data_IF_285548895848
#
_entry.id   IF_285548895848
#
_cell.length_a   1.000
_cell.length_b   1.000
_cell.length_c   1.000
_cell.angle_alpha   90.00
_cell.angle_beta   90.00
_cell.angle_gamma   90.00
#
_symmetry.space_group_name_H-M   'P 1'
#
loop_
_entity.id
_entity.type
_entity.pdbx_description
1 polymer ?
#
# COMPACT_ATOMS: atom_id res chain seq x y z
N UNK A 1 13.17 53.38 31.03
CA UNK A 1 13.66 54.55 30.35
C UNK A 1 13.36 54.53 28.36
N UNK A 2 12.20 54.23 28.30
CA UNK A 2 11.19 55.37 28.07
C UNK A 2 11.68 57.00 27.39
N UNK A 3 11.29 57.05 25.64
CA UNK A 3 11.18 57.89 25.53
C UNK A 3 10.52 57.86 23.67
N UNK A 4 9.74 57.48 23.49
CA UNK A 4 8.70 58.65 23.03
C UNK A 4 9.25 59.83 22.10
N UNK A 5 8.58 60.09 20.71
CA UNK A 5 7.63 60.86 20.05
C UNK A 5 6.67 60.56 19.15
N UNK A 6 5.33 60.85 19.69
CA UNK A 6 4.16 61.39 19.52
C UNK A 6 4.24 62.31 18.42
N UNK A 7 3.39 62.18 17.04
CA UNK A 7 2.95 63.31 16.97
C UNK A 7 1.36 62.99 16.37
N UNK A 8 -0.20 63.32 17.29
CA UNK A 8 -1.20 63.17 16.56
C UNK A 8 -1.88 64.87 16.26
N UNK A 9 -2.89 64.84 15.12
CA UNK A 9 -3.73 65.67 14.78
C UNK A 9 -4.98 64.75 14.12
N UNK A 10 -5.69 64.56 15.11
CA UNK A 10 -7.52 64.54 14.69
C UNK A 10 -8.18 65.73 14.15
N UNK A 11 -8.80 65.15 13.06
CA UNK A 11 -10.40 65.62 13.03
C UNK A 11 -11.26 65.03 12.07
N UNK A 12 -12.43 64.56 12.43
CA UNK A 12 -13.68 63.97 11.77
C UNK A 12 -14.13 64.80 10.63
N UNK A 13 -14.94 64.01 9.80
CA UNK A 13 -16.60 64.30 9.70
C UNK A 13 -17.10 63.25 8.33
N UNK A 14 -18.29 63.22 8.83
CA UNK A 14 -19.01 61.61 8.08
C UNK A 14 -19.93 62.48 6.65
N UNK A 15 -20.86 61.16 6.50
CA UNK A 15 -22.21 61.32 5.91
C UNK A 15 -22.23 61.30 4.20
N UNK A 16 -22.42 60.84 3.53
CA UNK A 16 -23.65 59.46 2.89
C UNK A 16 -24.17 59.92 1.81
N UNK A 17 -24.19 59.05 0.86
CA UNK A 17 -25.25 58.84 -0.68
C UNK A 17 -25.21 59.60 -1.58
N UNK A 18 -24.93 58.92 -2.90
CA UNK A 18 -25.65 58.71 -3.87
C UNK A 18 -25.19 56.83 -4.73
N UNK A 19 -26.08 56.65 -5.18
CA UNK A 19 -26.49 55.07 -5.90
C UNK A 19 -26.49 55.16 -7.33
N UNK A 20 -25.35 54.53 -7.76
CA UNK A 20 -25.24 53.58 -9.10
C UNK A 20 -24.97 52.20 -9.11
N UNK A 21 -26.21 51.20 -8.82
CA UNK A 21 -25.59 49.76 -9.93
C UNK A 21 -25.62 49.75 -11.05
N UNK A 22 -24.61 49.48 -11.42
CA UNK A 22 -24.45 48.56 -12.82
C UNK A 22 -23.80 47.24 -12.98
N UNK A 23 -24.15 46.29 -13.91
CA UNK A 23 -24.43 45.16 -13.87
C UNK A 23 -22.75 44.66 -14.21
N UNK A 24 -21.97 44.33 -13.32
CA UNK A 24 -20.60 44.05 -13.63
C UNK A 24 -20.89 42.22 -14.33
N UNK A 25 -21.39 42.27 -15.82
CA UNK A 25 -20.95 40.81 -16.53
C UNK A 25 -20.41 39.95 -15.80
N UNK A 26 -20.56 38.75 -15.51
CA UNK A 26 -19.49 37.75 -14.88
C UNK A 26 -18.61 37.38 -16.44
N UNK A 27 -17.17 38.09 -15.82
CA UNK A 27 -15.81 37.64 -16.67
C UNK A 27 -15.98 36.33 -16.34
N UNK A 28 -15.94 35.30 -16.98
CA UNK A 28 -15.41 33.54 -16.68
C UNK A 28 -13.93 33.58 -15.71
N UNK A 29 -13.74 33.10 -14.71
CA UNK A 29 -12.75 32.86 -14.14
C UNK A 29 -12.34 31.59 -15.14
N UNK A 30 -11.32 32.38 -16.04
CA UNK A 30 -10.30 31.63 -16.57
C UNK A 30 -9.35 30.73 -15.86
N UNK A 31 -9.29 29.47 -15.61
CA UNK A 31 -8.98 28.38 -15.27
C UNK A 31 -7.22 28.61 -15.40
N UNK A 32 -7.12 28.90 -14.13
CA UNK A 32 -5.69 28.99 -13.43
C UNK A 32 -5.31 27.53 -14.29
N UNK A 33 -4.42 27.43 -15.06
CA UNK A 33 -3.94 25.99 -15.54
C UNK A 33 -3.39 25.26 -14.60
N UNK A 34 -3.99 24.06 -14.47
CA UNK A 34 -2.81 23.54 -12.85
C UNK A 34 -1.74 23.00 -13.74
N UNK A 35 -0.61 23.36 -13.12
CA UNK A 35 0.83 23.76 -13.21
C UNK A 35 1.34 21.69 -13.70
N UNK A 36 1.99 21.78 -14.41
CA UNK A 36 2.22 20.04 -14.92
C UNK A 36 3.05 19.54 -14.60
N UNK A 37 2.49 18.25 -13.58
CA UNK A 37 3.63 17.48 -12.41
C UNK A 37 4.62 16.89 -12.83
N UNK A 38 5.67 17.20 -11.72
CA UNK A 38 7.11 16.78 -12.29
C UNK A 38 7.03 15.41 -12.56
N UNK A 39 8.42 15.02 -13.51
CA UNK A 39 8.67 13.56 -13.24
C UNK A 39 8.26 12.77 -12.26
N UNK A 40 7.63 11.88 -12.06
CA UNK A 40 7.32 10.76 -10.86
C UNK A 40 6.26 11.85 -10.11
N UNK A 41 5.49 12.45 -10.39
CA UNK A 41 4.55 13.27 -10.02
C UNK A 41 2.86 12.91 -10.70
N UNK A 42 1.87 12.78 -9.63
CA UNK A 42 0.64 12.62 -10.62
C UNK A 42 -0.11 13.43 -11.24
N UNK A 43 -0.36 13.09 -12.92
CA UNK A 43 -1.09 13.81 -13.54
C UNK A 43 -2.83 13.75 -13.39
N UNK A 44 -3.36 12.90 -12.74
CA UNK A 44 -4.76 13.11 -11.76
C UNK A 44 -5.06 12.34 -10.86
N UNK A 45 -5.69 11.66 -9.93
CA UNK A 45 -6.30 11.65 -8.84
C UNK A 45 -5.80 12.90 -7.57
N UNK A 46 -6.46 12.45 -6.23
CA UNK A 46 -6.71 13.66 -5.33
C UNK A 46 -5.09 12.93 -4.60
N UNK A 47 -4.77 14.40 -3.79
CA UNK A 47 -3.47 14.00 -2.89
C UNK A 47 -4.58 13.31 -1.57
N UNK A 48 -4.34 12.63 -1.03
CA UNK A 48 -4.74 11.37 0.54
C UNK A 48 -4.27 12.71 1.55
N UNK A 49 -2.62 13.13 1.90
CA UNK A 49 -2.63 14.25 2.68
C UNK A 49 -1.47 14.93 2.30
N UNK A 50 -1.25 15.82 3.18
CA UNK A 50 -0.02 16.97 2.57
C UNK A 50 1.40 16.33 3.27
N UNK A 51 2.65 16.31 2.83
CA UNK A 51 3.76 15.82 3.19
C UNK A 51 3.84 14.46 2.71
N UNK A 52 4.78 13.80 3.57
CA UNK A 52 5.22 12.58 3.10
C UNK A 52 4.02 11.65 3.44
N UNK A 53 3.65 10.69 2.66
CA UNK A 53 2.40 9.59 2.90
C UNK A 53 3.48 8.31 1.60
N UNK A 54 3.66 7.62 2.38
CA UNK A 54 3.99 5.80 1.52
C UNK A 54 3.75 5.07 1.81
N UNK A 55 3.78 4.09 1.17
CA UNK A 55 3.60 2.41 0.74
C UNK A 55 1.90 1.91 1.36
N UNK A 56 1.03 2.91 0.50
CA UNK A 56 -0.63 2.64 1.05
C UNK A 56 -0.97 1.10 0.99
N UNK A 57 -1.62 1.08 1.96
CA UNK A 57 -2.59 0.00 1.28
C UNK A 57 -4.17 0.18 1.97
N UNK A 58 -4.98 -0.53 1.28
CA UNK A 58 -6.95 -0.36 1.53
C UNK A 58 -7.08 -1.60 1.96
N UNK A 59 -8.71 -1.68 2.30
CA UNK A 59 -9.63 -2.62 3.10
C UNK A 59 -10.65 -1.84 2.42
N UNK A 60 -11.37 -2.91 2.38
CA UNK A 60 -13.09 -2.54 2.34
C UNK A 60 -13.61 -3.55 3.90
N UNK A 61 -13.98 -2.57 4.58
CA UNK A 61 -14.50 -3.35 5.86
C UNK A 61 -15.72 -4.18 5.44
N UNK A 62 -16.22 -5.86 5.68
CA UNK A 62 -16.81 -6.94 5.64
C UNK A 62 -17.41 -7.10 7.09
N UNK A 63 -16.25 -7.04 8.08
CA UNK A 63 -16.50 -7.67 9.55
C UNK A 63 -16.96 -6.59 10.49
N UNK A 64 -17.53 -5.34 10.50
CA UNK A 64 -17.59 -4.37 11.15
C UNK A 64 -19.02 -4.13 11.77
N UNK A 65 -20.11 -4.80 10.81
CA UNK A 65 -21.03 -4.13 11.28
C UNK A 65 -21.69 -3.60 10.57
N UNK A 66 -22.11 -2.46 11.68
CA UNK A 66 -22.84 -1.30 10.85
C UNK A 66 -21.47 -0.59 10.19
N UNK A 67 -20.85 -0.61 10.16
CA UNK A 67 -19.70 0.63 9.51
C UNK A 67 -19.11 -0.65 8.05
N UNK A 68 -19.29 -2.00 7.51
CA UNK A 68 -19.47 -2.32 6.81
C UNK A 68 -19.58 -1.83 5.14
N UNK A 69 -18.48 -2.00 4.39
CA UNK A 69 -18.91 -0.83 3.06
C UNK A 69 -18.02 0.60 2.91
N UNK A 70 -17.28 0.93 4.69
CA UNK A 70 -16.29 1.58 4.73
C UNK A 70 -15.27 1.73 4.71
N UNK A 71 -14.49 2.03 3.41
CA UNK A 71 -12.93 2.02 3.17
C UNK A 71 -11.57 2.54 3.90
N UNK A 72 -10.99 1.79 4.54
CA UNK A 72 -9.96 1.99 5.46
C UNK A 72 -8.53 1.77 4.65
N UNK A 73 -7.69 3.13 4.56
CA UNK A 73 -6.74 3.00 3.96
C UNK A 73 -5.62 3.51 5.41
N UNK A 74 -4.40 2.69 5.05
CA UNK A 74 -3.26 3.49 5.62
C UNK A 74 -2.10 3.54 5.15
N UNK A 75 -1.22 4.42 5.57
CA UNK A 75 0.44 4.91 4.54
C UNK A 75 0.82 4.61 5.97
N UNK A 76 2.14 5.45 5.40
CA UNK A 76 3.66 5.47 6.34
C UNK A 76 3.84 6.93 6.50
N UNK A 77 3.67 7.30 7.11
CA UNK A 77 4.44 9.04 7.34
C UNK A 77 4.82 9.40 8.51
N UNK A 78 5.43 10.63 8.39
CA UNK A 78 6.83 10.97 9.42
C UNK A 78 6.57 12.02 10.14
N UNK A 79 6.77 12.32 11.67
CA UNK A 79 6.81 13.34 12.32
C UNK A 79 8.45 13.96 12.84
N UNK A 80 9.05 14.79 11.86
CA UNK A 80 10.49 14.64 11.93
C UNK A 80 11.19 13.12 11.20
N UNK A 81 11.90 12.66 12.23
CA UNK A 81 12.16 10.98 12.15
C UNK A 81 11.76 10.05 12.28
N UNK A 82 10.32 10.54 12.94
CA UNK A 82 9.99 9.29 13.47
C UNK A 82 8.56 8.99 12.73
N UNK A 83 8.60 7.52 12.25
CA UNK A 83 7.63 6.87 11.67
C UNK A 83 6.43 6.46 12.16
N UNK A 84 4.99 6.70 11.24
CA UNK A 84 4.02 6.45 11.84
C UNK A 84 3.27 6.02 11.00
N UNK A 85 2.19 4.74 11.60
CA UNK A 85 1.07 4.18 10.51
C UNK A 85 -0.30 5.99 10.46
N UNK A 86 -0.38 6.14 8.87
CA UNK A 86 -2.10 7.12 9.28
C UNK A 86 -3.39 6.32 8.85
N UNK A 87 -3.96 6.73 9.59
CA UNK A 87 -5.09 5.76 9.02
C UNK A 87 -6.38 6.66 9.20
N UNK A 88 -6.72 6.35 7.16
CA UNK A 88 -7.93 6.99 7.14
C UNK A 88 -9.10 6.33 6.38
N UNK A 89 -10.37 6.88 6.59
CA UNK A 89 -11.37 6.63 6.43
C UNK A 89 -12.45 7.03 4.92
N UNK A 90 -12.83 6.41 4.06
CA UNK A 90 -14.02 6.94 3.42
C UNK A 90 -15.03 6.27 3.30
N UNK A 91 -16.34 7.49 3.01
CA UNK A 91 -17.42 6.51 3.77
C UNK A 91 -18.35 6.79 2.32
N UNK A 92 -17.40 7.48 1.34
CA UNK A 92 -18.38 7.63 -0.12
C UNK A 92 -17.80 7.23 -0.93
N UNK A 93 -17.36 5.81 -1.10
CA UNK A 93 -17.16 4.69 -2.20
C UNK A 93 -15.62 5.46 -2.54
N UNK A 94 -14.74 5.73 -1.84
CA UNK A 94 -13.51 6.12 -2.08
C UNK A 94 -13.37 7.61 -3.03
N UNK A 95 -14.61 8.25 -2.63
CA UNK A 95 -14.37 9.70 -3.01
C UNK A 95 -13.92 10.44 -2.81
N UNK A 96 -13.83 10.32 -0.89
CA UNK A 96 -12.92 11.19 -0.49
C UNK A 96 -12.45 10.65 1.47
N UNK A 97 -11.39 11.14 1.42
CA UNK A 97 -10.77 10.44 3.04
C UNK A 97 -10.19 11.63 4.03
N UNK A 98 -11.19 11.10 5.08
CA UNK A 98 -10.37 11.76 6.60
C UNK A 98 -9.87 10.77 7.02
N UNK A 99 -8.32 11.43 7.90
CA UNK A 99 -7.32 10.81 8.76
C UNK A 99 -8.17 10.48 10.27
N UNK A 100 -8.41 9.18 10.51
CA UNK A 100 -9.40 9.23 11.61
C UNK A 100 -8.60 8.70 13.03
N UNK A 101 -6.84 7.72 12.61
CA UNK A 101 -6.40 7.37 13.50
C UNK A 101 -4.78 7.57 13.43
N UNK A 102 -4.03 7.07 13.75
CA UNK A 102 -2.49 6.79 13.81
C UNK A 102 -1.96 5.86 15.00
N UNK A 103 -1.55 4.64 13.97
CA UNK A 103 -0.75 3.58 14.43
C UNK A 103 0.65 4.27 14.70
N UNK A 104 1.00 4.35 16.15
CA UNK A 104 2.55 4.71 16.73
C UNK A 104 3.80 3.81 17.42
N UNK A 105 4.38 2.84 17.09
CA UNK A 105 5.57 2.03 17.22
C UNK A 105 6.69 2.89 18.34
N UNK A 106 6.60 2.30 19.51
CA UNK A 106 8.11 3.06 20.15
C UNK A 106 9.88 3.05 19.33
N UNK A 107 9.58 1.71 18.78
CA UNK A 107 10.89 1.44 17.65
C UNK A 107 10.94 1.74 16.59
N UNK A 108 9.73 2.51 15.92
CA UNK A 108 9.76 3.69 14.70
C UNK A 108 10.79 4.77 14.94
N UNK A 109 11.43 5.11 16.13
CA UNK A 109 12.36 6.34 16.05
C UNK A 109 13.15 5.48 15.91
N UNK A 110 13.92 4.37 15.50
CA UNK A 110 15.25 3.88 15.16
C UNK A 110 14.48 3.14 13.08
N UNK A 111 13.72 3.96 12.59
CA UNK A 111 12.94 3.83 11.43
C UNK A 111 11.71 3.16 11.12
N UNK A 112 10.95 3.08 10.44
CA UNK A 112 9.45 2.30 9.85
C UNK A 112 9.30 2.07 8.94
N UNK A 113 9.37 1.05 7.96
CA UNK A 113 8.67 0.85 6.36
C UNK A 113 7.68 0.02 6.66
N UNK A 114 6.80 0.03 5.65
CA UNK A 114 6.43 -0.63 4.73
C UNK A 114 5.28 -1.65 5.52
N UNK A 115 4.27 -1.05 5.96
CA UNK A 115 3.24 -1.24 6.43
C UNK A 115 1.75 -2.43 6.11
N UNK A 116 1.39 -3.07 6.59
CA UNK A 116 -0.07 -3.61 5.97
C UNK A 116 -1.29 -3.28 7.18
N UNK A 117 -2.49 -3.35 6.39
CA UNK A 117 -3.77 -3.41 7.08
C UNK A 117 -4.37 -4.30 6.64
N UNK A 118 -4.95 -5.06 7.77
CA UNK A 118 -6.18 -6.40 7.55
C UNK A 118 -7.06 -6.37 8.69
N UNK A 119 -8.24 -6.41 8.01
CA UNK A 119 -9.18 -6.87 9.34
C UNK A 119 -9.63 -8.52 9.05
N UNK A 120 -9.97 -8.59 10.68
CA UNK A 120 -10.35 -9.73 10.59
C UNK A 120 -11.35 -11.11 10.11
N UNK A 121 -11.63 -12.02 9.33
CA UNK A 121 -12.72 -12.15 8.73
C UNK A 121 -13.63 -13.17 10.09
N UNK A 122 -12.53 -13.46 11.29
CA UNK A 122 -12.95 -14.26 11.76
C UNK A 122 -12.39 -13.87 13.34
N UNK A 123 -13.15 -14.33 14.36
CA UNK A 123 -11.78 -14.51 15.69
C UNK A 123 -10.54 -15.27 15.57
N UNK A 124 -9.60 -14.48 16.05
CA UNK A 124 -8.43 -15.41 16.39
C UNK A 124 -7.96 -15.39 18.05
N UNK A 125 -8.09 -16.19 18.57
CA UNK A 125 -7.87 -15.96 20.17
C UNK A 125 -8.49 -15.06 20.65
N UNK A 126 -8.17 -13.83 21.38
CA UNK A 126 -8.93 -12.87 21.88
C UNK A 126 -9.51 -11.99 21.57
N UNK A 127 -8.81 -11.92 20.17
CA UNK A 127 -9.12 -10.52 18.95
C UNK A 127 -10.45 -10.95 17.86
N UNK A 128 -12.07 -10.32 18.19
CA UNK A 128 -13.10 -10.65 17.79
C UNK A 128 -12.77 -10.45 16.42
N UNK A 129 -13.44 -11.08 15.16
CA UNK A 129 -13.81 -10.87 14.11
C UNK A 129 -13.84 -8.87 14.12
N UNK A 130 -13.96 -8.79 12.88
CA UNK A 130 -13.57 -6.97 12.51
C UNK A 130 -12.55 -6.43 13.23
N UNK A 131 -11.98 -6.66 14.16
CA UNK A 131 -10.72 -6.19 14.33
C UNK A 131 -9.70 -5.89 13.26
N UNK A 132 -9.44 -4.32 12.82
CA UNK A 132 -8.01 -4.23 12.31
C UNK A 132 -7.08 -5.20 12.82
N UNK A 133 -6.17 -5.31 12.32
CA UNK A 133 -4.40 -5.83 12.55
C UNK A 133 -3.54 -4.55 11.61
N UNK A 134 -2.81 -3.93 12.52
CA UNK A 134 -1.88 -3.18 11.85
C UNK A 134 -0.05 -3.65 11.93
N UNK A 135 0.51 -4.18 10.83
CA UNK A 135 1.70 -4.17 11.20
C UNK A 135 3.03 -3.32 9.79
N UNK A 136 4.16 -3.62 10.46
CA UNK A 136 5.35 -2.57 9.85
C UNK A 136 6.91 -3.70 9.86
N UNK A 137 7.70 -3.09 9.41
CA UNK A 137 9.08 -3.17 9.80
C UNK A 137 9.32 -2.31 10.54
N UNK A 138 9.67 -2.50 11.64
CA UNK A 138 10.13 -1.29 12.23
C UNK A 138 12.10 -1.32 12.94
N UNK A 139 12.87 -1.04 13.22
CA UNK A 139 14.12 -0.71 13.45
C UNK A 139 15.11 -0.73 12.52
N UNK A 140 14.92 -0.60 11.03
CA UNK A 140 16.11 -0.46 10.25
C UNK A 140 16.90 0.25 9.75
N UNK A 141 17.03 1.47 10.81
CA UNK A 141 18.07 2.46 10.53
C UNK A 141 18.69 2.50 12.08
N UNK A 142 18.53 1.40 12.80
CA UNK A 142 19.72 0.96 13.71
C UNK A 142 21.04 0.65 13.47
N UNK A 143 22.34 0.31 13.95
CA UNK A 143 23.43 -0.14 13.32
C UNK A 143 23.60 -1.54 12.96
N UNK A 144 23.94 -2.16 12.33
CA UNK A 144 23.49 -3.64 11.31
C UNK A 144 24.27 -4.42 12.57
N UNK A 145 25.00 -3.66 13.51
CA UNK A 145 25.46 -4.79 14.71
C UNK A 145 24.87 -4.99 15.81
N UNK A 146 24.11 -4.26 15.82
CA UNK A 146 22.82 -4.59 16.75
C UNK A 146 21.60 -4.54 16.32
N UNK A 147 21.42 -3.95 15.44
CA UNK A 147 19.88 -3.97 14.85
C UNK A 147 19.19 -5.04 14.78
N UNK A 148 17.97 -5.28 15.29
CA UNK A 148 16.99 -6.44 15.47
C UNK A 148 15.29 -5.70 15.23
N UNK A 149 15.58 -5.80 14.10
CA UNK A 149 14.13 -5.13 13.78
C UNK A 149 13.23 -6.64 13.76
N UNK A 150 12.01 -5.44 13.68
CA UNK A 150 11.04 -6.22 14.49
C UNK A 150 9.69 -6.19 13.73
N UNK A 151 8.36 -7.15 13.86
CA UNK A 151 7.13 -7.30 12.85
C UNK A 151 6.16 -6.65 13.91
N UNK A 152 6.12 -5.57 14.61
CA UNK A 152 4.87 -5.70 16.01
C UNK A 152 3.31 -5.67 15.33
N UNK A 153 2.70 -6.37 16.51
CA UNK A 153 1.49 -6.61 15.58
C UNK A 153 0.41 -5.18 16.52
N UNK A 154 -0.33 -4.44 15.66
CA UNK A 154 -1.10 -3.63 16.81
C UNK A 154 -2.66 -3.79 16.30
N UNK A 155 -3.81 -3.80 17.22
CA UNK A 155 -5.10 -4.29 16.84
C UNK A 155 -5.82 -2.68 17.36
N UNK A 156 -7.52 -2.84 16.40
CA UNK A 156 -7.79 -1.78 16.54
C UNK A 156 -9.49 -2.47 16.40
N UNK A 157 -10.35 -2.54 17.03
CA UNK A 157 -11.74 -2.47 17.46
C UNK A 157 -12.98 -1.38 17.48
N UNK A 158 -12.29 -0.42 17.09
CA UNK A 158 -12.86 0.70 16.80
C UNK A 158 -12.75 1.47 15.18
N UNK A 159 -12.34 0.82 14.61
CA UNK A 159 -12.13 0.82 12.76
C UNK A 159 -11.14 1.61 12.77
N UNK A 160 -9.89 1.19 13.76
CA UNK A 160 -8.70 2.16 13.48
C UNK A 160 -8.77 3.47 14.26
N UNK A 161 -9.70 3.74 14.77
CA UNK A 161 -9.10 5.32 15.59
C UNK A 161 -8.47 5.05 16.38
N UNK A 162 -8.31 4.41 17.44
CA UNK A 162 -7.43 3.80 18.47
C UNK A 162 -6.71 2.33 18.13
N UNK A 163 -5.54 2.27 18.58
CA UNK A 163 -4.27 1.17 18.13
C UNK A 163 -3.82 0.64 19.46
N UNK A 164 -3.61 -0.34 19.63
CA UNK A 164 -3.32 -1.20 21.35
C UNK A 164 -2.31 -2.24 20.79
N UNK A 165 -1.38 -2.01 21.20
CA UNK A 165 0.34 -3.46 20.66
C UNK A 165 -0.26 -4.21 21.72
N UNK A 166 -0.38 -5.55 20.39
CA UNK A 166 -0.98 -6.99 21.23
C UNK A 166 0.64 -8.09 21.17
N UNK A 167 1.24 -7.82 20.40
CA UNK A 167 2.51 -8.72 20.20
C UNK A 167 3.77 -8.10 19.22
N UNK A 168 4.71 -8.92 19.49
CA UNK A 168 5.88 -8.87 18.52
C UNK A 168 5.54 -9.57 17.39
N UNK A 169 5.31 -10.11 16.13
CA UNK A 169 5.15 -11.44 15.64
C UNK A 169 6.65 -12.57 15.01
N UNK A 170 7.27 -11.51 14.98
CA UNK A 170 8.93 -11.84 14.95
C UNK A 170 9.88 -10.59 14.97
N UNK A 171 11.01 -11.16 15.76
CA UNK A 171 12.28 -10.44 15.34
C UNK A 171 13.44 -11.07 14.75
N UNK A 172 14.25 -10.14 13.91
CA UNK A 172 15.28 -10.95 13.19
C UNK A 172 16.56 -11.24 13.94
N UNK A 173 16.17 -12.22 13.28
CA UNK A 173 17.77 -13.18 14.07
C UNK A 173 19.26 -12.65 14.30
N UNK A 174 19.62 -11.69 13.20
CA UNK A 174 20.28 -11.16 12.83
C UNK A 174 20.60 -9.70 12.38
N UNK A 175 21.25 -9.13 12.21
CA UNK A 175 21.41 -7.64 11.68
C UNK A 175 21.13 -7.55 10.25
N UNK A 176 20.09 -8.17 9.64
CA UNK A 176 19.62 -7.96 8.24
C UNK A 176 17.94 -7.58 8.56
N UNK A 177 17.69 -7.63 7.18
CA UNK A 177 16.41 -6.98 6.94
C UNK A 177 15.25 -7.78 7.20
N UNK A 178 14.29 -7.33 7.71
CA UNK A 178 13.15 -8.04 8.28
C UNK A 178 11.95 -7.14 7.42
N UNK A 179 11.26 -7.52 6.27
CA UNK A 179 10.69 -6.43 5.59
C UNK A 179 8.85 -6.87 5.25
N UNK A 180 7.97 -5.96 5.03
CA UNK A 180 6.93 -5.73 4.16
C UNK A 180 5.81 -7.15 4.98
N UNK A 181 5.39 -6.83 6.32
CA UNK A 181 4.55 -8.11 6.84
C UNK A 181 3.74 -8.15 6.11
N UNK A 182 2.33 -9.52 5.75
CA UNK A 182 1.60 -9.67 5.05
C UNK A 182 0.91 -10.19 5.94
N UNK A 183 -0.44 -9.94 5.97
CA UNK A 183 -2.04 -11.13 7.20
C UNK A 183 -2.65 -11.96 5.93
N UNK A 184 -3.09 -12.98 6.83
CA UNK A 184 -3.72 -13.86 6.26
C UNK A 184 -4.42 -14.52 7.19
N UNK A 185 -5.65 -15.43 7.15
CA UNK A 185 -6.20 -16.36 7.87
C UNK A 185 -6.39 -17.68 7.84
N UNK A 186 -5.79 -18.87 7.96
CA UNK A 186 -5.35 -20.08 7.70
C UNK A 186 -7.17 -20.39 8.24
N UNK A 187 -7.74 -21.59 7.04
CA UNK A 187 -8.80 -22.19 7.14
C UNK A 187 -8.94 -22.82 8.40
N UNK A 188 -7.91 -22.95 9.49
CA UNK A 188 -7.51 -23.54 10.89
C UNK A 188 -8.33 -22.23 11.87
N UNK A 189 -8.04 -21.32 11.32
CA UNK A 189 -8.45 -20.08 11.80
C UNK A 189 -7.26 -19.60 12.83
N UNK A 190 -5.91 -19.51 12.32
CA UNK A 190 -4.67 -19.66 12.75
C UNK A 190 -4.39 -17.81 11.94
N UNK A 191 -4.01 -16.85 12.69
CA UNK A 191 -3.20 -16.11 11.91
C UNK A 191 -2.06 -15.93 11.28
N UNK A 192 -1.84 -15.93 10.12
CA UNK A 192 -0.21 -15.99 8.99
C UNK A 192 0.46 -14.63 9.01
N UNK A 193 1.33 -14.80 8.91
CA UNK A 193 2.16 -13.45 8.53
C UNK A 193 3.17 -13.69 7.53
N UNK A 194 3.30 -13.43 6.44
CA UNK A 194 4.31 -13.45 5.81
C UNK A 194 5.37 -12.32 5.60
N UNK A 195 6.68 -12.21 5.16
CA UNK A 195 7.63 -11.33 5.67
C UNK A 195 8.56 -12.09 4.30
N UNK A 196 9.35 -10.71 4.15
CA UNK A 196 10.39 -10.83 3.24
C UNK A 196 11.56 -11.00 4.18
N UNK A 197 12.42 -11.67 4.13
CA UNK A 197 13.94 -11.99 5.16
C UNK A 197 14.88 -11.95 4.79
N UNK A 198 16.02 -11.57 5.41
CA UNK A 198 17.32 -10.80 4.69
C UNK A 198 18.40 -11.88 5.71
N UNK A 199 17.95 -12.49 6.48
CA UNK A 199 18.94 -13.04 7.58
C UNK A 199 19.72 -14.55 7.65
N UNK A 200 19.43 -14.92 6.12
CA UNK A 200 19.77 -16.25 5.75
C UNK A 200 21.13 -16.03 5.12
N UNK A 201 21.36 -15.11 5.12
CA UNK A 201 22.59 -14.50 3.92
C UNK A 201 23.97 -15.89 4.88
N UNK A 202 24.84 -16.16 3.83
CA UNK A 202 25.30 -15.64 2.14
C UNK A 202 24.43 -16.99 1.38
N UNK A 203 23.65 -17.85 2.14
CA UNK A 203 23.05 -18.74 1.64
C UNK A 203 21.43 -18.41 0.27
N UNK A 204 21.01 -17.19 0.72
CA UNK A 204 19.82 -16.86 0.43
C UNK A 204 19.87 -15.30 0.53
N UNK A 205 19.55 -14.04 -0.25
CA UNK A 205 20.14 -12.36 -0.13
C UNK A 205 18.98 -12.36 0.16
N UNK A 206 17.97 -12.88 -0.06
CA UNK A 206 16.20 -12.80 0.53
C UNK A 206 15.53 -13.75 0.27
N UNK A 207 14.56 -14.16 0.94
CA UNK A 207 13.53 -15.20 1.26
C UNK A 207 12.14 -14.91 1.54
N UNK A 208 11.08 -15.44 1.17
CA UNK A 208 10.06 -15.11 1.92
C UNK A 208 9.47 -16.38 2.90
N UNK A 209 9.16 -15.74 4.36
CA UNK A 209 8.96 -16.29 5.20
C UNK A 209 7.77 -16.57 5.42
N UNK A 210 7.16 -17.25 6.69
CA UNK A 210 6.10 -17.24 7.86
C UNK A 210 6.16 -17.79 8.99
N UNK A 211 5.41 -16.62 9.40
CA UNK A 211 4.85 -17.34 11.34
C UNK A 211 3.09 -17.39 11.22
N UNK A 212 2.64 -18.24 12.15
CA UNK A 212 1.25 -18.80 12.61
C UNK A 212 1.41 -18.39 13.87
N UNK A 213 0.12 -17.71 14.41
CA UNK A 213 -0.22 -18.07 15.41
C UNK A 213 -1.97 -17.99 15.95
N UNK A 214 -2.14 -19.14 16.86
CA UNK A 214 -3.76 -19.60 17.21
C UNK A 214 -4.15 -18.28 17.72
N UNK A 215 -3.76 -17.04 18.20
CA UNK A 215 -4.16 -16.59 19.14
C UNK A 215 -3.81 -14.95 18.86
N UNK A 216 -3.02 -14.64 18.02
CA UNK A 216 -2.23 -13.27 17.69
C UNK A 216 -1.26 -12.60 18.35
N UNK A 217 -1.02 -13.82 19.30
CA UNK A 217 0.07 -13.13 20.90
C UNK A 217 1.36 -14.43 20.61
N UNK A 218 1.08 -15.62 20.70
CA UNK A 218 1.97 -16.62 20.71
C UNK A 218 2.37 -16.78 19.03
N UNK A 219 3.72 -16.66 18.55
CA UNK A 219 4.20 -17.10 17.13
C UNK A 219 5.02 -18.43 17.00
N UNK A 220 4.78 -18.93 15.95
CA UNK A 220 5.93 -20.14 15.66
C UNK A 220 7.12 -19.54 14.56
N UNK A 221 7.90 -20.26 15.25
CA UNK A 221 9.36 -19.61 14.47
C UNK A 221 8.94 -19.53 12.78
N UNK A 222 9.75 -18.54 12.45
CA UNK A 222 9.82 -18.39 10.88
C UNK A 222 10.09 -19.48 10.08
N UNK A 223 9.50 -19.90 9.24
CA UNK A 223 9.90 -21.02 7.99
C UNK A 223 9.54 -20.16 6.48
N UNK A 224 10.41 -21.71 6.21
CA UNK A 224 10.34 -20.45 4.55
C UNK A 224 9.12 -20.87 3.92
N UNK A 225 8.71 -19.93 2.63
CA UNK A 225 7.88 -20.24 1.82
C UNK A 225 7.99 -19.98 0.08
N UNK A 226 9.20 -19.07 0.16
CA UNK A 226 10.49 -19.45 -0.99
C UNK A 226 10.76 -18.88 -0.44
N UNK A 227 12.16 -19.84 -0.86
CA UNK A 227 13.43 -20.24 -0.83
C UNK A 227 14.25 -20.40 -2.23
N UNK A 228 14.77 -19.58 -3.07
CA UNK A 228 15.25 -19.55 -4.51
C UNK A 228 16.49 -20.02 -4.30
N UNK A 229 16.89 -21.53 -5.12
CA UNK A 229 18.57 -21.87 -5.06
C UNK A 229 19.61 -21.01 -5.06
N UNK A 230 18.70 -20.20 -6.47
CA UNK A 230 20.51 -19.06 -6.55
C UNK A 230 20.47 -17.63 -5.91
N UNK A 231 21.59 -17.92 -4.91
CA UNK A 231 21.53 -16.80 -3.68
C UNK A 231 21.49 -15.40 -3.94
N UNK A 232 21.75 -14.90 -4.81
CA UNK A 232 21.40 -13.63 -6.02
C UNK A 232 20.22 -13.11 -5.74
N UNK A 233 19.28 -14.25 -5.87
CA UNK A 233 17.66 -13.76 -6.18
C UNK A 233 17.16 -13.56 -4.53
N UNK A 234 16.27 -12.65 -4.91
CA UNK A 234 15.93 -11.88 -3.77
C UNK A 234 14.42 -11.95 -4.10
N UNK A 235 13.37 -12.81 -3.85
CA UNK A 235 12.08 -13.05 -3.88
C UNK A 235 11.14 -11.83 -2.62
N UNK A 236 10.66 -11.06 -2.86
CA UNK A 236 9.69 -10.38 -1.51
C UNK A 236 8.80 -10.05 -2.22
N UNK A 237 8.10 -8.62 -0.76
CA UNK A 237 6.71 -7.85 -1.28
C UNK A 237 5.71 -8.84 -1.29
N UNK A 238 5.41 -9.95 -0.45
CA UNK A 238 4.35 -10.94 -0.35
C UNK A 238 3.40 -10.34 -0.66
N UNK A 239 2.08 -10.57 -0.99
CA UNK A 239 0.63 -10.03 -1.37
C UNK A 239 -0.12 -10.76 -1.40
N UNK A 240 -1.53 -11.38 -0.29
CA UNK A 240 -1.90 -12.66 -0.12
C UNK A 240 -3.35 -12.55 -0.31
N UNK A 241 -3.84 -13.03 -1.06
CA UNK A 241 -5.70 -13.11 -1.23
C UNK A 241 -6.06 -14.40 -1.22
N UNK A 242 -7.42 -14.40 -0.47
CA UNK A 242 -8.35 -15.70 -0.68
C UNK A 242 -8.87 -15.52 -1.86
N UNK A 243 -8.79 -16.38 -2.39
CA UNK A 243 -9.35 -16.85 -3.92
C UNK A 243 -10.94 -17.73 -3.54
N UNK A 244 -11.90 -17.94 -4.83
CA UNK A 244 -13.24 -18.87 -4.85
C UNK A 244 -12.60 -20.03 -4.05
N UNK A 245 -13.31 -21.11 -3.37
CA UNK A 245 -13.15 -22.26 -2.78
C UNK A 245 -11.92 -22.03 -1.56
N UNK A 246 -11.73 -21.11 -1.46
CA UNK A 246 -10.80 -21.03 -0.05
C UNK A 246 -9.25 -21.06 -0.32
N UNK A 247 -8.83 -21.75 -1.42
CA UNK A 247 -7.56 -21.03 -1.75
C UNK A 247 -6.90 -20.00 -1.61
N UNK A 248 -5.20 -20.07 -1.60
CA UNK A 248 -4.83 -18.72 -1.32
C UNK A 248 -3.83 -18.37 -2.83
N UNK A 249 -3.42 -16.99 -2.90
CA UNK A 249 -2.76 -16.37 -3.92
C UNK A 249 -1.91 -15.53 -3.65
N UNK A 250 -0.91 -15.82 -3.63
CA UNK A 250 0.67 -14.90 -3.19
C UNK A 250 1.33 -14.42 -4.70
N UNK A 251 0.89 -12.84 -4.23
CA UNK A 251 1.92 -12.17 -5.18
C UNK A 251 2.91 -11.70 -4.70
N UNK A 252 4.17 -11.70 -5.43
CA UNK A 252 5.74 -11.33 -4.61
C UNK A 252 6.19 -10.60 -6.17
N UNK A 253 7.28 -10.05 -5.65
CA UNK A 253 8.14 -9.98 -7.04
C UNK A 253 9.67 -10.42 -6.46
N UNK A 254 10.35 -10.99 -7.57
CA UNK A 254 11.35 -11.55 -7.78
C UNK A 254 12.94 -10.75 -8.39
N UNK A 255 13.30 -10.18 -7.39
CA UNK A 255 14.64 -8.96 -7.97
C UNK A 255 15.81 -10.43 -7.87
N UNK A 256 16.87 -9.38 -8.82
CA UNK A 256 18.24 -10.59 -8.49
C UNK A 256 18.50 -10.78 -10.28
N UNK A 257 20.05 -11.66 -10.40
CA UNK A 257 19.88 -11.93 -11.33
C UNK A 257 18.64 -12.61 -12.56
N UNK A 258 18.71 -12.08 -13.47
CA UNK A 258 17.85 -12.23 -15.04
C UNK A 258 16.32 -11.43 -14.65
N UNK A 259 15.97 -11.61 -13.24
CA UNK A 259 14.60 -11.97 -12.68
C UNK A 259 14.33 -10.17 -12.74
N UNK A 260 15.17 -9.03 -12.67
CA UNK A 260 14.70 -7.90 -12.59
C UNK A 260 14.17 -7.20 -11.89
N UNK A 261 13.27 -7.98 -10.25
CA UNK A 261 12.29 -7.80 -9.95
C UNK A 261 11.19 -8.11 -10.71
N UNK A 262 11.12 -8.77 -11.16
CA UNK A 262 9.68 -9.51 -11.98
C UNK A 262 8.11 -9.97 -11.33
N UNK A 263 7.22 -9.85 -11.48
CA UNK A 263 5.79 -10.03 -10.66
C UNK A 263 5.37 -11.48 -11.28
N UNK A 264 5.70 -12.69 -9.90
CA UNK A 264 5.11 -13.83 -9.87
C UNK A 264 4.07 -14.16 -8.54
N UNK A 265 3.15 -15.10 -9.04
CA UNK A 265 2.03 -15.65 -8.47
C UNK A 265 2.45 -17.12 -7.90
N UNK A 266 1.74 -17.66 -6.78
CA UNK A 266 1.70 -19.14 -6.70
C UNK A 266 0.53 -18.84 -5.61
N UNK A 267 -0.01 -20.69 -5.67
CA UNK A 267 -0.83 -20.79 -5.17
C UNK A 267 -0.63 -21.66 -3.98
N UNK A 268 -1.31 -21.79 -2.43
CA UNK A 268 -1.64 -22.46 -1.52
C UNK A 268 -3.24 -22.76 -1.26
N UNK A 269 -3.55 -23.88 -1.22
CA UNK A 269 -4.84 -24.75 -0.43
C UNK A 269 -5.32 -24.42 0.24
N UNK A 270 -4.31 -24.15 1.38
CA UNK A 270 -4.03 -23.42 2.99
C UNK A 270 -3.46 -22.07 3.43
N UNK A 271 -2.77 -21.94 3.06
CA UNK A 271 -2.18 -20.58 3.21
C UNK A 271 -1.05 -20.82 4.00
N UNK A 272 -0.24 -22.16 4.10
CA UNK A 272 0.62 -22.02 5.31
C UNK A 272 0.99 -23.50 4.10
N UNK A 273 0.88 -24.15 3.65
CA UNK A 273 1.67 -25.06 3.10
C UNK A 273 2.03 -24.92 1.10
N UNK A 274 3.44 -24.25 0.91
CA UNK A 274 4.00 -23.19 0.03
C UNK A 274 4.80 -24.66 -0.84
N UNK A 275 4.73 -25.31 -0.56
CA UNK A 275 5.94 -26.65 -0.63
C UNK A 275 5.69 -26.96 -2.62
N UNK A 276 6.72 -26.90 -3.28
CA UNK A 276 8.23 -26.95 -2.68
C UNK A 276 8.78 -25.48 -2.65
N UNK A 277 9.42 -25.12 -1.49
CA UNK A 277 9.61 -23.37 -1.55
C UNK A 277 10.68 -23.14 -2.36
N UNK A 278 11.43 -24.08 -3.34
CA UNK A 278 12.70 -23.36 -4.10
C UNK A 278 11.57 -23.56 -5.55
N UNK A 279 10.12 -23.24 -6.25
CA UNK A 279 9.73 -23.28 -6.79
C UNK A 279 9.18 -21.37 -7.06
N UNK A 280 9.31 -21.09 -8.08
CA UNK A 280 9.33 -19.28 -8.65
C UNK A 280 8.27 -19.06 -8.51
N UNK A 281 7.14 -19.55 -8.85
CA UNK A 281 5.50 -19.33 -9.22
C UNK A 281 5.30 -19.09 -11.24
N UNK A 282 4.26 -18.47 -11.21
CA UNK A 282 3.75 -18.44 -12.50
C UNK A 282 4.08 -16.72 -12.87
N UNK A 283 4.84 -15.91 -13.86
CA UNK A 283 4.99 -15.06 -14.35
C UNK A 283 3.75 -14.27 -13.86
N UNK A 284 3.56 -12.96 -13.55
CA UNK A 284 2.33 -12.08 -13.87
C UNK A 284 2.96 -11.41 -15.83
N UNK A 285 2.19 -11.51 -16.73
CA UNK A 285 2.78 -11.43 -18.04
C UNK A 285 1.48 -11.56 -18.86
N UNK A 286 1.54 -10.74 -20.05
CA UNK A 286 0.20 -10.74 -21.47
C UNK A 286 1.34 -11.64 -22.40
N UNK A 287 0.28 -12.12 -23.44
CA UNK A 287 0.96 -12.93 -24.16
C UNK A 287 2.22 -12.48 -24.77
N UNK A 288 2.22 -11.17 -25.13
CA UNK A 288 3.39 -10.25 -25.60
C UNK A 288 4.07 -9.94 -24.69
N UNK A 289 4.49 -10.76 -23.42
CA UNK A 289 5.28 -10.19 -22.75
C UNK A 289 5.47 -8.94 -21.94
N UNK A 290 4.25 -8.12 -22.05
CA UNK A 290 4.28 -7.44 -21.42
C UNK A 290 4.27 -7.55 -19.59
N UNK A 291 5.59 -6.99 -18.76
CA UNK A 291 4.63 -7.46 -17.82
C UNK A 291 5.34 -6.24 -16.38
N UNK A 292 4.75 -6.25 -15.18
CA UNK A 292 5.60 -5.20 -14.54
C UNK A 292 6.96 -5.80 -13.91
N UNK A 293 7.33 -4.64 -13.14
CA UNK A 293 8.80 -4.79 -12.29
C UNK A 293 8.54 -3.76 -11.06
N UNK A 294 9.27 -4.30 -10.42
CA UNK A 294 9.11 -3.84 -8.74
C UNK A 294 7.52 -3.67 -7.89
N UNK A 295 7.90 -3.85 -6.61
CA UNK A 295 6.56 -3.74 -5.84
C UNK A 295 5.30 -4.45 -6.13
N UNK A 296 4.76 -5.06 -7.02
CA UNK A 296 4.20 -5.73 -7.04
C UNK A 296 2.72 -5.86 -5.87
N UNK A 297 1.71 -5.49 -6.25
CA UNK A 297 0.02 -5.76 -5.32
C UNK A 297 -0.65 -6.46 -6.61
N UNK A 298 -1.93 -7.27 -5.84
CA UNK A 298 -2.58 -7.93 -6.47
C UNK A 298 -3.85 -7.87 -5.69
N UNK A 299 -5.13 -7.64 -6.64
CA UNK A 299 -6.56 -7.65 -5.78
C UNK A 299 -7.38 -8.66 -6.42
N UNK A 300 -7.85 -9.28 -5.96
CA UNK A 300 -9.63 -10.25 -6.44
C UNK A 300 -10.62 -9.49 -5.88
N UNK A 301 -11.78 -10.08 -6.96
CA UNK A 301 -13.36 -9.78 -6.94
C UNK A 301 -13.65 -10.68 -7.24
N UNK A 302 -14.93 -10.87 -6.70
CA UNK A 302 -16.21 -11.62 -6.95
C UNK A 302 -16.84 -11.27 -8.16
N UNK A 303 -16.49 -11.23 -9.56
CA UNK A 303 -17.78 -10.95 -10.65
C UNK A 303 -18.91 -11.99 -11.29
N UNK A 304 -19.10 -12.95 -10.51
CA UNK A 304 -20.45 -14.00 -10.51
C UNK A 304 -19.52 -15.05 -11.22
N UNK A 305 -18.19 -15.24 -12.02
CA UNK A 305 -17.50 -16.30 -12.57
C UNK A 305 -17.48 -17.19 -11.38
N UNK A 306 -16.72 -18.22 -11.36
CA UNK A 306 -16.30 -19.46 -10.95
C UNK A 306 -14.75 -19.22 -10.27
N UNK A 307 -14.43 -18.35 -11.15
CA UNK A 307 -12.93 -18.16 -10.24
C UNK A 307 -12.77 -16.40 -10.00
N UNK A 308 -13.97 -16.07 -10.26
CA UNK A 308 -13.66 -14.29 -9.91
C UNK A 308 -12.64 -13.88 -11.09
N UNK A 309 -12.07 -12.35 -10.71
CA UNK A 309 -11.12 -11.98 -11.29
C UNK A 309 -10.25 -11.45 -10.74
N UNK A 310 -8.96 -10.97 -11.43
CA UNK A 310 -7.68 -10.87 -10.53
C UNK A 310 -7.15 -9.31 -11.03
N UNK A 311 -6.56 -8.20 -10.36
CA UNK A 311 -6.10 -7.11 -10.96
C UNK A 311 -4.98 -7.36 -10.10
N UNK A 312 -3.93 -6.74 -11.48
CA UNK A 312 -2.38 -6.91 -11.07
C UNK A 312 -2.23 -5.30 -11.04
N UNK A 313 -0.97 -4.72 -10.17
CA UNK A 313 -0.41 -3.48 -10.67
C UNK A 313 1.30 -3.98 -9.96
N UNK A 314 1.82 -3.01 -10.41
CA UNK A 314 3.45 -2.91 -10.06
C UNK A 314 3.91 -1.46 -10.23
N UNK A 315 5.40 -1.25 -9.93
CA UNK A 315 6.16 0.30 -10.18
C UNK A 315 6.09 0.43 -11.92
N UNK A 316 6.55 0.34 -12.25
CA UNK A 316 6.93 -0.19 -13.74
C UNK A 316 6.20 -1.15 -14.79
N UNK A 317 6.62 -0.55 -15.87
CA UNK A 317 5.64 -1.43 -16.81
C UNK A 317 6.73 -1.43 -17.48
N UNK A 318 7.00 -3.19 -18.15
CA UNK A 318 8.48 -3.53 -19.22
C UNK A 318 7.92 -4.17 -20.49
N UNK A 319 7.94 -4.09 -21.62
CA UNK A 319 7.80 -4.87 -22.32
C UNK A 319 9.13 -6.32 -22.92
N UNK A 320 8.65 -7.38 -23.66
CA UNK A 320 9.23 -8.59 -23.46
C UNK A 320 11.05 -8.13 -23.77
N UNK A 321 11.28 -6.63 -24.30
CA UNK A 321 12.65 -6.65 -24.59
C UNK A 321 13.36 -5.45 -23.97
N UNK A 322 12.57 -5.69 -22.38
CA UNK A 322 13.20 -4.74 -21.34
C UNK A 322 13.45 -3.26 -21.76
N UNK A 323 12.37 -2.81 -22.39
CA UNK A 323 12.30 -1.56 -22.62
C UNK A 323 10.99 -0.82 -21.46
N UNK A 324 11.04 0.32 -21.11
CA UNK A 324 9.61 0.89 -19.98
C UNK A 324 8.62 1.43 -21.06
N UNK A 325 7.90 0.94 -21.11
CA UNK A 325 6.70 0.93 -21.78
C UNK A 325 6.17 2.54 -21.52
N UNK A 326 5.36 3.23 -22.93
CA UNK A 326 4.55 4.32 -22.67
C UNK A 326 3.38 3.95 -21.29
N UNK A 327 3.06 3.06 -20.88
CA UNK A 327 1.64 3.21 -20.00
C UNK A 327 2.13 2.79 -18.75
N UNK A 328 3.62 3.02 -18.05
CA UNK A 328 4.07 2.58 -16.97
C UNK A 328 3.77 4.02 -16.20
N UNK A 329 2.97 3.39 -15.06
CA UNK A 329 2.29 4.68 -13.71
C UNK A 329 0.69 4.73 -14.38
N UNK A 330 0.21 4.20 -15.24
CA UNK A 330 -0.87 4.06 -15.64
C UNK A 330 -1.63 2.86 -16.09
N UNK A 331 -1.36 2.04 -15.59
CA UNK A 331 -1.68 0.66 -16.15
C UNK A 331 -2.01 -0.18 -15.03
N UNK A 332 -3.04 -0.98 -15.25
CA UNK A 332 -3.27 -2.06 -14.54
C UNK A 332 -3.20 -3.17 -15.69
N UNK A 333 -3.15 -4.73 -14.65
CA UNK A 333 -3.16 -5.72 -15.19
C UNK A 333 -4.87 -6.79 -14.76
N UNK A 334 -5.44 -7.44 -15.74
CA UNK A 334 -6.39 -8.11 -15.54
C UNK A 334 -6.52 -9.23 -15.82
N UNK A 335 -6.51 -10.60 -15.43
CA UNK A 335 -7.26 -11.87 -15.61
C UNK A 335 -8.44 -12.71 -14.95
N UNK A 336 -8.97 -13.51 -15.85
CA UNK A 336 -10.00 -14.39 -15.56
C UNK A 336 -9.75 -15.22 -14.21
N UNK A 337 -8.95 -15.13 -13.18
CA UNK A 337 -9.24 -15.84 -11.96
C UNK A 337 -8.16 -16.96 -12.35
N UNK A 338 -7.67 -17.12 -13.42
CA UNK A 338 -6.46 -18.24 -13.51
C UNK A 338 -5.18 -17.79 -13.61
N UNK A 339 -4.24 -17.54 -13.34
CA UNK A 339 -2.94 -16.49 -12.84
C UNK A 339 -2.11 -17.26 -13.79
N UNK A 340 -1.80 -17.98 -14.05
CA UNK A 340 -1.02 -19.09 -14.95
C UNK A 340 -1.61 -18.83 -16.69
N UNK A 341 -2.70 -17.72 -16.85
CA UNK A 341 -2.96 -18.00 -17.96
C UNK A 341 -2.19 -16.66 -18.49
N UNK A 342 -2.50 -15.94 -19.66
CA UNK A 342 -1.96 -14.58 -19.94
C UNK A 342 -2.81 -13.43 -19.30
N UNK A 343 -2.53 -12.38 -19.00
CA UNK A 343 -2.96 -11.30 -18.55
C UNK A 343 -3.00 -10.82 -19.58
N UNK A 344 -3.71 -9.51 -19.79
CA UNK A 344 -4.29 -8.18 -20.22
C UNK A 344 -4.25 -7.13 -19.43
N UNK A 345 -4.18 -5.95 -20.35
CA UNK A 345 -3.86 -4.72 -19.71
C UNK A 345 -4.97 -3.51 -19.80
N UNK A 346 -5.21 -3.29 -18.59
CA UNK A 346 -6.00 -2.07 -18.43
C UNK A 346 -5.87 -0.69 -18.04
N UNK A 347 -6.22 0.66 -18.24
CA UNK A 347 -6.09 1.58 -17.94
C UNK A 347 -6.51 1.78 -16.21
N UNK A 348 -5.47 2.50 -15.83
CA UNK A 348 -5.46 2.63 -14.38
C UNK A 348 -5.75 4.12 -13.97
N UNK A 349 -6.97 3.67 -12.52
CA UNK A 349 -7.31 4.83 -12.02
C UNK A 349 -6.96 6.00 -11.71
N UNK A 350 -5.33 6.19 -11.90
CA UNK A 350 -4.06 6.70 -11.40
C UNK A 350 -3.33 6.97 -12.71
N UNK A 351 -2.63 7.92 -12.57
CA UNK A 351 -1.87 8.55 -13.43
C UNK A 351 -0.41 9.24 -12.90
N UNK A 352 1.09 8.53 -12.82
CA UNK A 352 1.81 9.32 -12.31
C UNK A 352 2.77 8.88 -14.01
N UNK A 353 3.19 10.57 -13.73
CA UNK A 353 4.09 10.61 -14.95
C UNK A 353 5.49 10.53 -14.79
N UNK A 354 5.84 9.54 -16.44
CA UNK A 354 7.37 9.54 -16.04
C UNK A 354 8.10 8.28 -15.00
N UNK A 355 7.37 7.54 -14.42
CA UNK A 355 8.11 6.66 -13.01
C UNK A 355 9.23 6.13 -13.50
N UNK A 356 10.08 5.91 -12.71
CA UNK A 356 11.67 5.52 -12.44
C UNK A 356 11.94 4.51 -11.43
N UNK A 357 12.47 3.91 -11.33
CA UNK A 357 12.92 2.48 -9.74
C UNK A 357 13.24 3.86 -9.24
N UNK A 358 12.30 3.54 -8.19
CA UNK A 358 12.94 4.72 -7.15
C UNK A 358 11.99 4.56 -6.15
N UNK A 359 11.96 4.76 -4.33
CA UNK A 359 11.01 4.70 -3.59
C UNK A 359 9.91 5.25 -3.23
N UNK A 360 9.55 6.39 -4.48
CA UNK A 360 8.25 7.45 -4.73
C UNK A 360 7.52 7.02 -5.72
N UNK A 361 7.96 6.96 -7.16
CA UNK A 361 6.79 7.58 -7.98
C UNK A 361 6.77 6.37 -8.39
N UNK A 362 4.66 5.98 -8.33
CA UNK A 362 4.46 4.35 -8.07
C UNK A 362 4.98 3.25 -7.29
N UNK A 363 5.80 3.54 -6.23
CA UNK A 363 6.17 2.96 -5.13
C UNK A 363 4.76 2.21 -4.42
N UNK A 364 4.84 0.46 -4.61
CA UNK A 364 4.04 -0.76 -3.90
C UNK A 364 2.34 0.19 -4.20
N UNK A 365 1.99 0.43 -5.41
CA UNK A 365 0.62 1.15 -5.52
C UNK A 365 -0.40 -0.40 -4.76
N UNK A 366 -1.74 0.33 -4.80
CA UNK A 366 -2.68 -0.53 -4.06
C UNK A 366 -3.77 -0.54 -4.82
N UNK A 367 -4.38 -1.91 -5.27
CA UNK A 367 -5.87 -1.61 -5.63
C UNK A 367 -6.93 -2.31 -4.84
N UNK A 368 -7.60 -1.64 -4.21
CA UNK A 368 -9.30 -2.26 -4.30
C UNK A 368 -10.32 -2.28 -4.83
N UNK A 369 -10.30 -3.68 -5.79
CA UNK A 369 -11.92 -3.92 -6.24
C UNK A 369 -13.02 -3.82 -5.21
N UNK A 370 -13.73 -2.68 -6.16
CA UNK A 370 -15.43 -2.69 -5.49
C UNK A 370 -16.33 -3.07 -6.47
N UNK A 371 -16.58 -4.63 -6.34
CA UNK A 371 -17.43 -5.43 -7.35
C UNK A 371 -19.04 -4.65 -7.05
N UNK A 372 -19.51 -4.79 -6.34
CA UNK A 372 -21.02 -4.27 -6.22
C UNK A 372 -21.24 -2.77 -6.56
N UNK A 373 -20.10 -1.77 -6.93
CA UNK A 373 -20.27 -0.64 -7.73
C UNK A 373 -19.65 -0.67 -9.07
N UNK A 374 -19.26 -1.79 -9.60
CA UNK A 374 -18.46 -1.75 -10.57
C UNK A 374 -17.30 -0.55 -10.94
N UNK A 375 -16.90 -0.62 -9.72
CA UNK A 375 -15.22 0.52 -9.49
C UNK A 375 -14.15 -0.44 -9.00
N UNK A 376 -13.17 0.17 -8.99
CA UNK A 376 -11.71 -0.20 -8.28
C UNK A 376 -11.29 1.00 -8.18
N UNK A 377 -10.72 0.97 -6.82
CA UNK A 377 -9.97 2.07 -6.21
C UNK A 377 -8.25 1.77 -6.35
N UNK A 378 -7.55 3.04 -6.70
CA UNK A 378 -6.04 2.48 -6.81
C UNK A 378 -5.91 4.05 -5.72
N UNK A 379 -5.07 3.53 -5.37
CA UNK A 379 -3.87 4.61 -4.64
C UNK A 379 -2.22 4.33 -4.89
N UNK A 380 -1.55 5.47 -5.32
CA UNK A 380 -0.05 4.91 -6.05
C UNK A 380 0.63 6.07 -5.46
N UNK A 381 2.24 6.41 -5.13
CA UNK A 381 2.78 7.28 -4.68
C UNK A 381 3.34 8.12 -5.92
N UNK A 382 3.63 9.45 -5.49
CA UNK A 382 4.26 10.58 -5.93
C UNK A 382 4.47 11.45 -5.43
N UNK A 383 5.77 12.57 -6.62
CA UNK A 383 6.52 13.34 -5.40
C UNK A 383 5.08 14.42 -5.70
N UNK A 384 5.12 15.87 -4.62
CA UNK A 384 4.25 16.84 -5.19
C UNK A 384 4.77 18.05 -5.88
N UNK A 385 5.93 18.58 -6.07
CA UNK A 385 6.13 18.81 -6.67
C UNK A 385 8.03 18.45 -7.28
N UNK A 386 9.21 19.16 -8.24
CA UNK A 386 10.25 18.69 -8.44
C UNK A 386 10.96 19.07 -6.65
N UNK A 387 11.54 18.18 -6.05
CA UNK A 387 12.33 18.00 -5.09
C UNK A 387 11.38 17.84 -3.52
N UNK A 388 9.82 18.08 -3.84
CA UNK A 388 8.46 17.65 -3.23
C UNK A 388 8.78 16.57 -2.14
N UNK A 389 7.82 16.46 -1.29
CA UNK A 389 7.62 15.22 -0.04
C UNK A 389 7.02 14.52 -1.60
N UNK A 390 7.25 13.03 -1.38
CA UNK A 390 6.72 11.63 -1.80
C UNK A 390 5.41 11.66 -0.70
N UNK A 391 4.20 11.70 -1.80
CA UNK A 391 2.85 11.17 -1.41
C UNK A 391 2.29 10.71 -1.55
N UNK A 392 0.81 10.15 -1.43
CA UNK A 392 -0.38 9.26 -1.82
C UNK A 392 -1.18 9.81 -2.43
N UNK A 393 -1.15 9.66 -4.01
CA UNK A 393 -2.69 10.02 -4.66
C UNK A 393 -3.95 8.62 -5.15
N UNK A 394 -4.82 9.29 -4.90
CA UNK A 394 -6.07 7.91 -5.06
C UNK A 394 -6.89 8.51 -6.32
N UNK A 395 -7.72 7.45 -6.62
CA UNK A 395 -8.24 7.58 -7.49
C UNK A 395 -9.68 6.02 -7.90
N UNK A 396 -10.66 6.78 -8.41
CA UNK A 396 -11.35 5.48 -8.23
C UNK A 396 -11.88 5.63 -9.49
N UNK A 397 -11.75 4.06 -10.71
CA UNK A 397 -12.29 3.83 -12.29
C UNK A 397 -13.12 2.83 -12.40
N UNK A 398 -13.59 2.27 -13.38
CA UNK A 398 -15.00 1.53 -13.63
C UNK A 398 -13.71 0.33 -13.72
N UNK A 399 -13.87 -1.05 -12.93
CA UNK A 399 -13.58 -2.11 -12.82
C UNK A 399 -13.64 -2.50 -14.82
N UNK A 400 -12.01 -2.92 -14.72
CA UNK A 400 -11.89 -3.16 -16.42
C UNK A 400 -12.64 -4.43 -16.56
N UNK A 401 -12.99 -4.58 -17.66
CA UNK A 401 -14.25 -5.61 -18.70
C UNK A 401 -12.69 -6.94 -18.91
#
# INVERSE_FOLDING_TARGET
>A
MVVRRTFTVLALAALALSTAVAPATAAGAGGAGRAEPPPGGAENGTRLMEGVSLYPRAIELEHSGEADGTIVVSTVTFDGDTGHGAIFHSTDDGRSFERVGTVSDPGATQGLCCSTLFELPRQVGDLPEGTLLWSASVGQQEDESTRRMTLPVWASTDQGRTWEHVSTAATASGGKGLWEPEFAVSPGGELVLYVSDENQQPTHSQVIVQATSPDGVTWSPLTDVIALPDSGLRPGMPVVRTLPEGDYLMSYEVCGPVQDCRHYTRRSADGTAWQPVTEIGAPVETADGTHFRHTPNISWYDDGTPDGRLLGVGQMLYGADGAVLPGSGSTLMTNEGVPEDDWATAQAPVSILDPWNNYCPNYSPTLLALPERGEVLELSTGYESEGGACTTYFGVGALPD
#
